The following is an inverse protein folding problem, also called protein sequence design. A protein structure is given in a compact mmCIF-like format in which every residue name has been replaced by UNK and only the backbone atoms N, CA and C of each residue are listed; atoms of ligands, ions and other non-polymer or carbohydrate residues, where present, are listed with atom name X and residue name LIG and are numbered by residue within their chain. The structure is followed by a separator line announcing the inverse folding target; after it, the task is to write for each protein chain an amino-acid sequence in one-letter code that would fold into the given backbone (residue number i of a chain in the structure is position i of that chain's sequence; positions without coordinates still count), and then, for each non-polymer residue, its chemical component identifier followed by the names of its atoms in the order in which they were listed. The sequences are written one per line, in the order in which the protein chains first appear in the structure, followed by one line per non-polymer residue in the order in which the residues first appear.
data_IF_283230416060
#
_entry.id   IF_283230416060
#
_cell.length_a   1.000
_cell.length_b   1.000
_cell.length_c   1.000
_cell.angle_alpha   90.00
_cell.angle_beta   90.00
_cell.angle_gamma   90.00
#
_symmetry.space_group_name_H-M   'P 1'
#
loop_
_entity.id
_entity.type
_entity.pdbx_description
1 polymer ?
#
# COMPACT_ATOMS: atom_id res chain seq x y z
N UNK A 1 -22.59 -19.78 1.62
CA UNK A 1 -23.22 -19.37 -0.17
C UNK A 1 -22.28 -19.94 -0.76
N UNK A 2 -22.14 -20.84 -1.56
CA UNK A 2 -21.27 -20.89 -2.68
C UNK A 2 -20.67 -19.91 -3.30
N UNK A 3 -19.35 -19.58 -3.79
CA UNK A 3 -18.79 -18.64 -4.02
C UNK A 3 -18.25 -18.82 -5.51
N UNK A 4 -19.35 -19.11 -6.16
CA UNK A 4 -20.08 -19.08 -7.38
C UNK A 4 -20.31 -18.29 -8.53
N UNK A 5 -20.18 -16.82 -8.14
CA UNK A 5 -20.43 -15.53 -8.67
C UNK A 5 -18.87 -14.97 -8.50
N UNK A 6 -18.23 -15.65 -7.94
CA UNK A 6 -16.63 -14.55 -7.92
C UNK A 6 -16.28 -14.65 -8.52
N UNK A 7 -15.43 -13.86 -9.34
CA UNK A 7 -14.24 -13.97 -9.97
C UNK A 7 -12.97 -12.69 -10.21
N UNK A 8 -12.14 -13.22 -10.40
CA UNK A 8 -10.33 -12.46 -10.04
C UNK A 8 -9.96 -12.33 -10.91
N UNK A 9 -10.02 -10.99 -11.48
CA UNK A 9 -8.61 -10.56 -12.99
C UNK A 9 -7.30 -10.25 -12.21
N UNK A 10 -6.67 -9.98 -13.09
CA UNK A 10 -5.25 -9.46 -12.80
C UNK A 10 -4.97 -8.88 -14.24
N UNK A 11 -3.84 -7.18 -14.28
CA UNK A 11 -3.22 -6.97 -14.88
C UNK A 11 -2.04 -7.59 -15.00
N UNK A 12 -0.71 -6.42 -15.21
CA UNK A 12 0.41 -7.17 -15.62
C UNK A 12 1.56 -6.73 -14.24
N UNK A 13 0.79 -5.47 -12.97
CA UNK A 13 1.47 -4.86 -12.34
C UNK A 13 1.51 -5.94 -10.88
N UNK A 14 0.77 -6.82 -10.97
CA UNK A 14 1.32 -7.59 -9.54
C UNK A 14 0.76 -8.87 -9.72
N UNK A 15 0.89 -9.86 -10.65
CA UNK A 15 0.23 -11.41 -11.08
C UNK A 15 0.48 -11.74 -9.83
N UNK A 16 1.70 -11.84 -9.05
CA UNK A 16 1.88 -12.98 -8.01
C UNK A 16 0.84 -12.77 -6.93
N UNK A 17 0.59 -11.59 -6.89
CA UNK A 17 -0.30 -11.37 -5.36
C UNK A 17 -1.43 -11.90 -5.72
N UNK A 18 -2.00 -11.51 -7.55
CA UNK A 18 -3.36 -12.23 -7.77
C UNK A 18 -3.27 -13.51 -7.40
N UNK A 19 -2.39 -14.15 -8.11
CA UNK A 19 -2.21 -16.05 -7.89
C UNK A 19 -2.51 -16.10 -6.41
N UNK A 20 -2.08 -15.78 -5.35
CA UNK A 20 -2.01 -16.23 -3.94
C UNK A 20 -3.64 -15.52 -3.58
N UNK A 21 -3.97 -14.50 -4.03
CA UNK A 21 -5.23 -14.11 -3.28
C UNK A 21 -6.33 -14.98 -4.20
N UNK A 22 -6.41 -15.53 -5.37
CA UNK A 22 -7.29 -16.37 -6.19
C UNK A 22 -7.11 -17.95 -5.37
N UNK A 23 -5.47 -18.33 -4.85
CA UNK A 23 -5.24 -19.87 -4.09
C UNK A 23 -5.86 -19.44 -2.58
N UNK A 24 -6.51 -18.49 -2.09
CA UNK A 24 -6.89 -18.12 -0.59
C UNK A 24 -8.35 -18.39 -0.51
N UNK A 25 -8.88 -17.79 -2.34
CA UNK A 25 -10.40 -17.65 -1.98
C UNK A 25 -10.66 -18.92 -3.14
N UNK A 26 -9.81 -20.41 -3.26
CA UNK A 26 -10.18 -21.69 -4.04
C UNK A 26 -10.89 -20.99 -5.35
N UNK A 27 -10.37 -20.12 -5.94
CA UNK A 27 -11.00 -19.88 -7.35
C UNK A 27 -9.74 -19.56 -8.48
N UNK A 28 -9.89 -19.77 -9.62
CA UNK A 28 -8.93 -19.61 -10.98
C UNK A 28 -9.11 -18.31 -10.95
N UNK A 29 -8.08 -17.38 -11.37
CA UNK A 29 -7.38 -16.39 -11.90
C UNK A 29 -8.61 -16.23 -12.93
N UNK A 30 -8.81 -15.21 -13.36
CA UNK A 30 -10.51 -15.30 -14.75
C UNK A 30 -9.24 -14.98 -15.98
N UNK A 31 -9.30 -15.67 -17.15
CA UNK A 31 -8.84 -15.54 -18.52
C UNK A 31 -8.86 -14.33 -18.92
N UNK A 32 -7.72 -13.23 -18.96
CA UNK A 32 -7.75 -11.93 -19.97
C UNK A 32 -6.54 -12.48 -20.69
N UNK A 33 -6.37 -11.45 -21.89
CA UNK A 33 -5.37 -11.26 -22.36
C UNK A 33 -5.10 -9.78 -22.15
N UNK A 34 -4.09 -9.37 -21.26
CA UNK A 34 -3.60 -7.45 -21.33
C UNK A 34 -2.23 -7.52 -21.63
N UNK A 35 -2.20 -6.71 -22.82
CA UNK A 35 -0.94 -6.54 -23.91
C UNK A 35 -1.00 -5.44 -24.33
N UNK A 36 0.00 -4.69 -24.89
CA UNK A 36 -0.04 -3.51 -25.66
C UNK A 36 0.40 -3.34 -27.17
N UNK A 37 -0.20 -2.90 -27.97
CA UNK A 37 0.10 -2.49 -29.39
C UNK A 37 1.34 -2.14 -29.48
N UNK A 38 1.94 -2.29 -30.68
CA UNK A 38 3.47 -2.00 -31.07
C UNK A 38 3.69 -0.19 -30.67
N UNK A 39 2.78 0.64 -30.65
CA UNK A 39 2.98 1.83 -30.60
C UNK A 39 2.32 2.61 -28.79
N UNK A 40 2.45 1.23 -27.97
CA UNK A 40 2.07 1.29 -26.49
C UNK A 40 1.12 1.28 -26.12
N UNK A 41 0.02 1.66 -26.96
CA UNK A 41 -1.69 1.86 -26.62
C UNK A 41 -1.82 0.08 -25.95
N UNK A 42 -2.62 -0.22 -24.60
CA UNK A 42 -2.98 -0.81 -23.75
C UNK A 42 -4.25 -1.90 -24.30
N UNK A 43 -4.45 -3.09 -24.85
CA UNK A 43 -5.37 -3.80 -25.31
C UNK A 43 -6.16 -5.13 -24.27
N UNK A 44 -6.72 -5.27 -23.84
CA UNK A 44 -7.39 -5.89 -23.07
C UNK A 44 -8.54 -6.84 -24.09
N UNK A 45 -8.93 -8.08 -23.48
CA UNK A 45 -9.83 -9.24 -24.16
C UNK A 45 -10.12 -9.86 -22.96
N UNK A 46 -10.92 -10.01 -22.66
CA UNK A 46 -12.07 -10.71 -22.12
C UNK A 46 -12.29 -12.62 -22.17
N UNK A 47 -11.64 -13.57 -21.83
CA UNK A 47 -11.58 -14.92 -22.41
C UNK A 47 -12.62 -15.90 -21.93
N UNK A 48 -13.06 -15.10 -20.66
CA UNK A 48 -14.07 -16.02 -19.61
C UNK A 48 -15.84 -15.42 -19.77
N UNK A 49 -16.59 -16.11 -19.98
CA UNK A 49 -17.97 -15.43 -19.45
C UNK A 49 -18.18 -14.48 -18.35
N UNK A 50 -18.76 -13.88 -18.66
CA UNK A 50 -18.70 -13.11 -17.08
C UNK A 50 -19.58 -11.95 -16.67
N UNK A 51 -21.19 -12.38 -17.84
CA UNK A 51 -22.34 -11.57 -17.35
C UNK A 51 -22.64 -12.06 -16.19
N UNK A 52 -23.39 -11.08 -15.07
CA UNK A 52 -23.81 -11.02 -14.41
C UNK A 52 -23.04 -11.55 -12.62
N UNK A 53 -21.56 -11.59 -13.14
CA UNK A 53 -20.35 -11.94 -12.21
C UNK A 53 -19.82 -10.93 -11.40
N UNK A 54 -19.65 -11.39 -9.76
CA UNK A 54 -18.87 -9.92 -8.82
C UNK A 54 -17.63 -10.05 -9.64
N UNK A 55 -17.10 -9.19 -10.22
CA UNK A 55 -15.39 -9.41 -10.69
C UNK A 55 -14.55 -8.33 -10.17
N UNK A 56 -13.91 -9.18 -9.53
CA UNK A 56 -12.45 -7.82 -8.96
C UNK A 56 -11.71 -8.17 -9.85
N UNK A 57 -11.17 -7.08 -9.94
CA UNK A 57 -9.91 -6.09 -10.91
C UNK A 57 -8.41 -6.40 -9.79
N UNK A 58 -7.47 -7.36 -9.67
CA UNK A 58 -6.96 -7.11 -8.78
C UNK A 58 -5.47 -6.67 -9.33
N UNK A 59 -5.05 -4.73 -9.22
CA UNK A 59 -4.10 -4.73 -9.91
C UNK A 59 -3.41 -3.04 -8.86
N UNK A 60 -2.34 -3.50 -8.74
CA UNK A 60 -1.44 -2.44 -8.02
C UNK A 60 -1.09 -1.40 -8.84
N UNK A 61 -1.70 0.01 -8.76
CA UNK A 61 -1.18 0.99 -9.75
C UNK A 61 0.20 1.69 -9.32
N UNK A 62 1.02 0.56 -9.21
CA UNK A 62 2.47 1.08 -9.15
C UNK A 62 3.22 1.35 -10.32
N UNK A 63 4.66 1.76 -10.24
CA UNK A 63 5.65 1.82 -11.44
C UNK A 63 5.46 0.39 -12.69
N UNK A 64 5.27 0.45 -13.72
CA UNK A 64 4.72 1.75 -14.96
C UNK A 64 3.30 2.19 -14.37
N UNK A 65 3.23 3.53 -13.39
CA UNK A 65 2.58 4.09 -12.86
C UNK A 65 0.74 4.37 -14.24
N UNK A 66 1.60 4.74 -14.79
CA UNK A 66 0.62 5.10 -16.22
C UNK A 66 0.36 4.24 -16.62
N UNK A 67 0.60 3.17 -17.40
CA UNK A 67 0.19 1.85 -18.00
C UNK A 67 -0.82 1.09 -16.87
N UNK A 68 -0.07 1.03 -15.47
CA UNK A 68 -1.02 0.09 -14.41
C UNK A 68 -2.59 0.48 -14.38
N UNK A 69 -2.44 1.68 -14.16
CA UNK A 69 -3.36 2.59 -14.46
C UNK A 69 -4.97 2.38 -15.17
N UNK A 70 -3.87 2.54 -16.85
CA UNK A 70 -5.06 2.55 -17.95
C UNK A 70 -5.23 0.75 -18.22
N UNK A 71 -4.27 0.16 -17.75
CA UNK A 71 -4.80 -1.70 -17.75
C UNK A 71 -6.34 -1.73 -16.95
N UNK A 72 -6.33 -0.94 -15.89
CA UNK A 72 -7.65 -1.40 -14.86
C UNK A 72 -8.86 -0.48 -15.79
N UNK A 73 -8.44 0.76 -16.17
CA UNK A 73 -9.74 1.58 -17.24
C UNK A 73 -9.92 0.77 -18.12
N UNK A 74 -9.02 -0.04 -18.90
CA UNK A 74 -9.86 -0.54 -20.11
C UNK A 74 -10.34 -2.00 -19.65
N UNK A 75 -9.75 -2.69 -18.46
CA UNK A 75 -10.49 -3.81 -18.05
C UNK A 75 -11.53 -3.57 -17.92
N UNK A 76 -11.77 -2.68 -17.20
CA UNK A 76 -13.47 -2.01 -16.62
C UNK A 76 -14.33 -1.85 -17.60
N UNK A 77 -13.86 -1.47 -18.71
CA UNK A 77 -14.87 -1.44 -19.93
C UNK A 77 -15.21 -2.67 -20.90
N UNK A 78 -13.95 -3.18 -20.50
CA UNK A 78 -14.30 -4.73 -21.61
C UNK A 78 -15.56 -5.71 -20.88
N UNK A 79 -15.43 -5.59 -19.27
CA UNK A 79 -16.49 -6.23 -18.37
C UNK A 79 -17.40 -5.99 -18.27
N UNK A 80 -17.82 -4.72 -18.62
CA UNK A 80 -18.75 -3.41 -18.30
C UNK A 80 -19.70 -4.23 -19.82
N UNK A 81 -18.61 -4.03 -20.72
CA UNK A 81 -19.32 -4.41 -22.29
C UNK A 81 -20.05 -5.79 -22.05
N UNK A 82 -19.09 -6.96 -21.43
CA UNK A 82 -19.14 -8.12 -21.69
C UNK A 82 -20.30 -8.30 -20.46
N UNK A 83 -21.09 -7.65 -19.81
CA UNK A 83 -22.19 -7.78 -18.79
C UNK A 83 -21.93 -7.96 -16.94
N UNK A 84 -20.91 -7.53 -16.95
CA UNK A 84 -20.05 -8.05 -15.58
C UNK A 84 -21.75 -7.35 -14.80
N UNK A 85 -21.62 -8.13 -13.53
CA UNK A 85 -22.85 -7.40 -12.73
C UNK A 85 -22.40 -6.40 -11.65
N UNK A 86 -21.19 -6.85 -11.26
CA UNK A 86 -19.93 -5.74 -10.32
C UNK A 86 -19.36 -6.43 -10.81
N UNK A 87 -18.41 -4.76 -10.53
CA UNK A 87 -17.41 -4.66 -10.60
C UNK A 87 -16.52 -3.79 -9.78
N UNK A 88 -15.43 -4.61 -9.22
CA UNK A 88 -14.77 -3.96 -7.84
C UNK A 88 -13.05 -4.00 -8.51
N UNK A 89 -12.86 -2.75 -7.97
CA UNK A 89 -11.03 -2.27 -8.56
C UNK A 89 -11.01 -2.81 -7.52
N UNK A 90 -9.76 -3.83 -7.29
CA UNK A 90 -9.23 -4.35 -5.94
C UNK A 90 -7.59 -3.41 -6.28
N UNK A 91 -7.30 -2.49 -5.78
CA UNK A 91 -6.24 -1.82 -5.78
C UNK A 91 -5.17 -1.78 -4.46
N UNK A 92 -4.51 -2.68 -4.23
CA UNK A 92 -3.31 -3.33 -2.96
C UNK A 92 -2.52 -1.55 -2.96
N UNK A 93 -2.44 -0.82 -3.59
CA UNK A 93 -1.49 0.49 -3.61
C UNK A 93 -2.03 0.81 -4.74
N UNK A 94 -2.84 2.01 -4.55
CA UNK A 94 -3.60 3.44 -5.16
C UNK A 94 -2.47 4.61 -5.58
N UNK A 95 -2.13 4.29 -6.46
CA UNK A 95 -1.29 5.26 -7.61
C UNK A 95 -1.95 6.83 -7.03
N UNK A 96 -0.88 8.01 -7.01
CA UNK A 96 -1.21 9.10 -6.87
C UNK A 96 -1.39 10.02 -5.96
N UNK A 97 -2.38 8.71 -4.87
CA UNK A 97 -2.73 9.25 -3.64
C UNK A 97 -1.46 10.09 -2.73
N UNK A 98 -0.51 10.36 -3.41
CA UNK A 98 0.22 11.68 -2.20
C UNK A 98 0.20 13.01 -2.83
N UNK A 99 -0.75 13.13 -4.04
CA UNK A 99 -1.71 14.32 -4.86
C UNK A 99 -3.06 14.40 -4.28
N UNK A 100 -3.62 14.65 -2.92
CA UNK A 100 -4.34 14.53 -2.25
C UNK A 100 -5.17 15.94 -1.91
N UNK A 101 -4.59 16.97 -2.04
CA UNK A 101 -4.84 18.02 -1.56
C UNK A 101 -3.80 19.34 -2.17
N UNK A 102 -4.28 20.34 -2.76
CA UNK A 102 -3.43 21.51 -2.67
C UNK A 102 -3.00 22.29 -1.80
N UNK A 103 -1.27 22.83 -1.85
CA UNK A 103 -1.11 23.73 -0.89
C UNK A 103 -1.80 25.10 -1.32
N UNK A 104 -1.21 26.08 0.17
CA UNK A 104 -1.84 27.32 -0.27
C UNK A 104 -1.80 28.25 -1.12
N UNK A 105 -0.43 28.16 -1.60
CA UNK A 105 0.33 28.67 -2.37
C UNK A 105 0.77 27.86 -3.72
N UNK A 106 0.13 26.91 -4.13
CA UNK A 106 0.28 26.47 -5.93
C UNK A 106 -0.44 26.26 -6.20
N UNK A 107 -0.02 26.14 -7.36
CA UNK A 107 -1.31 26.12 -8.67
C UNK A 107 -1.16 24.57 -9.12
N UNK A 108 -1.71 23.50 -8.49
CA UNK A 108 -1.25 21.84 -8.55
C UNK A 108 -2.86 21.37 -8.78
N UNK A 109 -2.71 20.31 -9.65
CA UNK A 109 -3.81 19.49 -9.38
C UNK A 109 -3.94 18.93 -7.90
N UNK A 110 -5.09 18.25 -8.12
CA UNK A 110 -5.68 16.92 -7.02
C UNK A 110 -5.01 15.76 -7.85
N UNK A 111 -4.15 15.24 -8.13
CA UNK A 111 -4.45 14.01 -8.83
C UNK A 111 -5.12 12.69 -8.71
N UNK A 112 -5.12 12.61 -6.88
CA UNK A 112 -5.56 11.30 -6.24
C UNK A 112 -7.63 11.81 -6.42
N UNK A 113 -7.97 13.00 -6.71
CA UNK A 113 -9.47 13.17 -7.28
C UNK A 113 -9.62 12.78 -8.30
N UNK A 114 -8.21 13.61 -9.54
CA UNK A 114 -8.69 12.96 -11.23
C UNK A 114 -8.74 11.51 -11.37
N UNK A 115 -7.89 10.62 -10.33
CA UNK A 115 -7.58 9.34 -11.24
C UNK A 115 -9.08 9.10 -10.01
N UNK A 116 -10.02 9.25 -8.90
CA UNK A 116 -11.01 8.55 -8.60
C UNK A 116 -11.94 8.71 -9.45
N UNK A 117 -12.28 10.50 -9.97
CA UNK A 117 -13.22 10.78 -11.47
C UNK A 117 -12.98 9.62 -12.67
N UNK A 118 -11.91 9.26 -13.38
CA UNK A 118 -11.57 8.60 -13.91
C UNK A 118 -12.02 6.90 -13.65
N UNK A 119 -11.88 6.53 -12.15
CA UNK A 119 -12.59 5.12 -12.37
C UNK A 119 -14.11 5.04 -11.91
N UNK A 120 -14.33 5.89 -11.53
CA UNK A 120 -15.75 6.20 -11.31
C UNK A 120 -16.73 6.49 -12.55
N UNK A 121 -15.98 7.23 -13.74
CA UNK A 121 -16.32 7.79 -14.68
C UNK A 121 -16.44 6.36 -16.22
N UNK A 122 -15.47 5.23 -15.62
CA UNK A 122 -15.24 4.10 -16.74
C UNK A 122 -16.11 3.17 -16.12
N UNK A 123 -16.94 3.30 -14.72
CA UNK A 123 -17.96 2.09 -14.55
C UNK A 123 -17.41 1.25 -13.40
N UNK A 124 -16.12 1.29 -12.76
CA UNK A 124 -16.25 0.94 -11.16
C UNK A 124 -17.46 1.60 -10.01
N UNK A 125 -17.79 0.13 -9.66
CA UNK A 125 -18.87 -0.13 -8.47
C UNK A 125 -18.14 0.13 -7.11
N UNK A 126 -17.32 -0.52 -7.03
CA UNK A 126 -16.79 0.03 -5.55
C UNK A 126 -15.11 -0.37 -5.53
N UNK A 127 -14.18 0.62 -5.23
CA UNK A 127 -12.92 0.41 -4.60
C UNK A 127 -12.84 -0.20 -3.41
N UNK A 128 -11.78 -1.20 -3.32
CA UNK A 128 -10.57 -1.86 -2.28
C UNK A 128 -9.53 -2.02 -2.58
N UNK A 129 -9.22 -0.84 -1.73
CA UNK A 129 -7.87 -0.35 -1.62
C UNK A 129 -6.97 -0.73 0.11
N UNK A 130 -5.98 -0.51 0.17
CA UNK A 130 -5.09 -0.31 1.88
C UNK A 130 -4.22 0.34 1.92
N UNK A 131 -3.99 0.70 3.13
CA UNK A 131 -3.41 1.99 3.23
C UNK A 131 -3.41 2.95 2.55
N UNK A 132 -4.37 3.35 2.85
CA UNK A 132 -4.51 4.90 1.39
C UNK A 132 -3.47 6.22 2.30
N UNK A 133 -2.97 6.90 1.53
CA UNK A 133 -1.84 7.47 2.12
C UNK A 133 -2.68 8.90 2.84
N UNK A 134 -3.96 9.33 2.40
CA UNK A 134 -4.60 9.95 3.06
C UNK A 134 -5.82 9.36 3.44
N UNK A 135 -6.60 9.40 4.20
CA UNK A 135 -7.75 8.84 4.59
C UNK A 135 -9.25 9.16 3.54
N UNK A 136 -8.98 10.71 3.85
CA UNK A 136 -10.18 11.65 3.38
C UNK A 136 -9.65 11.33 2.04
N UNK A 137 -8.91 10.68 0.97
CA UNK A 137 -9.08 10.21 -0.62
C UNK A 137 -10.29 9.33 -0.65
N UNK A 138 -10.95 8.54 0.54
CA UNK A 138 -11.97 7.98 0.63
C UNK A 138 -13.51 8.83 0.10
N UNK A 139 -13.26 10.40 0.30
CA UNK A 139 -14.29 11.24 0.27
C UNK A 139 -14.44 11.59 -1.27
N UNK A 140 -13.48 11.27 -2.16
CA UNK A 140 -13.17 11.51 -3.75
C UNK A 140 -14.07 10.67 -4.33
N UNK A 141 -14.30 9.63 -3.95
CA UNK A 141 -15.17 8.64 -4.52
C UNK A 141 -16.86 9.03 -4.56
N UNK A 142 -17.85 8.67 -5.32
CA UNK A 142 -18.72 8.45 -5.49
C UNK A 142 -19.23 7.28 -5.46
N UNK A 143 -18.47 6.65 -5.22
CA UNK A 143 -18.85 5.13 -4.81
C UNK A 143 -18.23 4.26 -3.85
N UNK A 144 -18.47 3.09 -3.39
CA UNK A 144 -18.08 2.22 -1.62
C UNK A 144 -16.45 2.18 -1.89
N UNK A 145 -15.79 2.88 -0.90
CA UNK A 145 -14.50 2.75 -0.53
C UNK A 145 -14.25 1.95 0.61
N UNK A 146 -13.47 0.80 0.24
CA UNK A 146 -13.15 -0.07 1.34
C UNK A 146 -11.59 0.06 1.87
N UNK A 147 -11.24 0.74 2.71
CA UNK A 147 -9.81 0.88 2.81
C UNK A 147 -8.83 0.07 3.57
N UNK A 148 -8.95 -1.06 3.75
CA UNK A 148 -8.00 -1.69 4.57
C UNK A 148 -6.71 -1.67 5.04
N UNK A 149 -6.47 -1.92 6.46
CA UNK A 149 -5.31 -1.72 6.67
C UNK A 149 -4.07 -3.05 7.32
N UNK A 150 -2.95 -2.73 6.62
CA UNK A 150 -1.59 -3.75 6.77
C UNK A 150 -1.72 -4.19 8.38
N UNK A 151 -1.93 -3.27 9.07
CA UNK A 151 -1.31 -3.14 10.44
C UNK A 151 -1.28 -4.44 11.12
N UNK A 152 -2.62 -5.52 11.13
CA UNK A 152 -2.54 -6.65 11.64
C UNK A 152 -1.78 -7.67 10.77
N UNK A 153 -1.04 -7.51 9.66
CA UNK A 153 0.14 -8.37 9.30
C UNK A 153 1.36 -7.79 9.95
N UNK A 154 1.57 -6.35 9.82
CA UNK A 154 2.71 -5.79 10.29
C UNK A 154 2.52 -6.15 11.90
N UNK A 155 1.70 -6.09 12.53
CA UNK A 155 1.30 -6.49 14.12
C UNK A 155 2.05 -8.07 14.06
N UNK A 156 1.73 -8.70 13.84
CA UNK A 156 1.27 -10.28 13.72
C UNK A 156 3.52 -10.45 13.64
N UNK A 157 3.39 -9.88 12.91
CA UNK A 157 5.41 -9.99 12.70
C UNK A 157 6.00 -9.51 13.83
N UNK A 158 5.54 -8.40 14.35
CA UNK A 158 5.93 -7.87 15.30
C UNK A 158 6.42 -8.69 16.68
N UNK A 159 4.79 -9.06 16.79
CA UNK A 159 4.86 -10.08 17.71
C UNK A 159 5.85 -11.60 17.77
N UNK A 160 5.71 -12.11 16.29
CA UNK A 160 6.77 -13.00 15.96
C UNK A 160 8.15 -12.82 16.11
N UNK A 161 8.33 -11.71 16.03
CA UNK A 161 10.25 -11.30 16.43
C UNK A 161 10.26 -11.03 17.28
N UNK A 162 9.81 -10.91 18.41
CA UNK A 162 9.89 -10.79 20.00
C UNK A 162 10.87 -10.13 19.90
N UNK A 163 10.64 -8.88 19.52
CA UNK A 163 11.86 -7.38 19.92
C UNK A 163 11.72 -7.30 21.35
N UNK A 164 13.13 -7.12 21.84
CA UNK A 164 13.22 -6.82 23.89
C UNK A 164 13.30 -4.98 23.51
N UNK A 165 13.20 -4.65 24.85
CA UNK A 165 13.02 -3.17 24.92
C UNK A 165 12.55 -2.50 23.65
N UNK A 166 11.30 -2.50 23.18
CA UNK A 166 10.73 -1.83 22.12
C UNK A 166 10.13 -0.38 22.31
N UNK A 167 10.53 0.83 21.45
CA UNK A 167 9.64 1.51 21.37
C UNK A 167 8.89 1.62 19.78
N UNK A 168 7.84 2.31 19.48
CA UNK A 168 7.28 3.04 18.38
C UNK A 168 8.26 3.76 18.38
N UNK A 169 8.30 4.24 16.65
CA UNK A 169 8.93 5.74 16.58
C UNK A 169 8.20 6.27 14.79
N UNK A 170 7.00 7.30 15.41
CA UNK A 170 6.76 8.23 14.02
C UNK A 170 7.96 8.96 13.34
N UNK A 171 8.33 8.87 11.92
CA UNK A 171 8.94 9.47 11.44
C UNK A 171 9.06 10.86 11.16
N UNK A 172 7.21 11.18 11.41
CA UNK A 172 6.88 12.97 11.55
C UNK A 172 5.91 13.12 11.94
N UNK A 173 5.46 14.40 11.99
CA UNK A 173 4.32 14.58 12.74
C UNK A 173 3.30 13.73 12.08
N UNK A 174 2.99 13.73 10.81
CA UNK A 174 2.15 13.21 10.07
C UNK A 174 1.20 12.03 10.61
N UNK A 175 2.60 11.36 10.33
CA UNK A 175 2.51 9.56 11.04
C UNK A 175 2.46 9.11 12.57
N UNK A 176 1.99 10.22 13.38
CA UNK A 176 2.17 10.10 15.03
C UNK A 176 0.47 9.31 14.98
N UNK A 177 -0.37 9.22 14.56
CA UNK A 177 -1.79 8.64 14.90
C UNK A 177 -1.23 7.24 14.77
N UNK A 178 -1.12 6.72 13.69
CA UNK A 178 -0.99 5.41 13.17
C UNK A 178 0.46 4.55 13.98
N UNK A 179 1.33 5.44 14.35
CA UNK A 179 2.19 5.15 15.07
C UNK A 179 2.09 4.98 16.49
N UNK A 180 0.84 5.88 17.33
CA UNK A 180 0.02 6.00 18.55
C UNK A 180 -0.27 4.32 18.35
N UNK A 181 -1.53 4.44 17.70
CA UNK A 181 -2.36 3.23 17.30
C UNK A 181 -1.28 1.99 17.53
N UNK A 182 -0.30 1.63 16.57
CA UNK A 182 0.46 0.25 17.02
C UNK A 182 0.89 0.55 18.44
N UNK A 183 1.47 1.63 19.13
CA UNK A 183 2.19 1.80 20.66
C UNK A 183 1.47 1.12 21.17
N UNK A 184 0.04 1.45 21.28
CA UNK A 184 -0.91 0.85 21.77
C UNK A 184 -0.95 -0.30 22.06
N UNK A 185 -1.02 -0.88 20.40
CA UNK A 185 -1.32 -2.27 20.65
C UNK A 185 -0.19 -3.73 21.25
N UNK A 186 1.30 -2.47 21.18
CA UNK A 186 2.35 -3.24 21.57
C UNK A 186 2.67 -2.66 23.02
N UNK A 187 1.71 -2.26 23.70
CA UNK A 187 1.84 -1.61 24.94
C UNK A 187 3.71 -1.00 25.31
N UNK A 188 4.07 -0.42 24.16
CA UNK A 188 5.08 0.07 23.95
C UNK A 188 5.13 1.75 23.81
N UNK A 189 5.98 2.44 24.51
CA UNK A 189 6.15 3.68 24.16
C UNK A 189 5.95 4.29 22.96
N UNK A 190 5.97 5.90 22.84
CA UNK A 190 5.34 6.36 21.38
C UNK A 190 7.28 7.13 21.71
N UNK A 191 8.22 7.61 20.35
CA UNK A 191 8.77 8.30 20.40
C UNK A 191 8.45 8.74 18.74
N UNK A 192 8.53 10.45 18.60
CA UNK A 192 8.73 11.24 17.37
C UNK A 192 9.55 12.13 17.06
N UNK A 193 9.73 11.97 15.56
CA UNK A 193 10.89 12.49 14.68
C UNK A 193 10.28 13.68 14.24
N UNK A 194 10.95 15.35 15.17
CA UNK A 194 10.17 16.59 14.53
C UNK A 194 11.25 16.97 13.68
N UNK A 195 10.85 17.19 12.23
CA UNK A 195 11.56 17.55 11.47
C UNK A 195 11.73 19.43 11.24
N UNK A 196 12.64 20.13 11.90
CA UNK A 196 12.58 21.54 11.50
C UNK A 196 13.84 21.90 10.50
N UNK A 197 13.45 22.78 9.82
CA UNK A 197 14.43 22.92 9.11
C UNK A 197 14.33 24.98 9.63
N UNK A 198 15.37 25.19 10.06
CA UNK A 198 15.57 26.87 11.10
C UNK A 198 15.66 27.73 10.00
N UNK A 199 16.23 27.60 8.76
CA UNK A 199 16.17 28.44 7.79
C UNK A 199 16.63 27.78 6.34
N UNK A 200 16.21 28.65 5.08
CA UNK A 200 16.30 28.41 3.78
C UNK A 200 17.84 28.01 4.12
N UNK A 201 18.45 26.63 3.46
CA UNK A 201 19.56 26.37 2.77
C UNK A 201 20.39 25.94 4.39
N UNK A 202 19.46 25.73 5.91
CA UNK A 202 20.38 25.22 6.79
C UNK A 202 20.30 23.89 6.77
N UNK A 203 21.13 23.06 7.25
CA UNK A 203 21.12 21.93 7.44
C UNK A 203 19.54 21.07 7.90
N UNK A 204 18.85 20.18 8.41
CA UNK A 204 17.39 19.90 8.58
C UNK A 204 18.05 19.12 10.39
N UNK A 205 17.60 19.82 11.14
CA UNK A 205 17.56 19.30 12.42
C UNK A 205 16.29 18.28 12.97
N UNK A 206 16.71 17.20 13.61
CA UNK A 206 15.96 15.73 13.69
C UNK A 206 16.02 16.11 15.11
N UNK A 207 15.14 16.66 15.64
CA UNK A 207 14.53 16.40 17.46
C UNK A 207 13.45 15.32 17.24
N UNK A 208 14.01 14.52 18.31
CA UNK A 208 14.13 12.96 18.90
C UNK A 208 12.93 13.13 20.06
N UNK A 209 11.26 13.27 20.11
CA UNK A 209 10.76 13.58 20.95
C UNK A 209 10.69 11.94 21.84
N UNK A 210 11.03 11.89 22.99
CA UNK A 210 10.73 10.60 23.33
C UNK A 210 12.41 9.77 23.63
N UNK A 211 12.58 8.98 24.86
CA UNK A 211 13.69 8.37 25.12
C UNK A 211 14.12 7.52 24.28
N UNK A 212 15.14 6.83 23.65
CA UNK A 212 15.34 5.63 22.23
C UNK A 212 16.57 5.64 22.98
N UNK A 213 17.64 5.60 23.96
CA UNK A 213 18.77 4.98 24.38
C UNK A 213 18.62 3.16 24.41
N UNK A 214 19.30 2.72 24.10
CA UNK A 214 19.31 1.42 24.18
C UNK A 214 18.20 0.53 23.75
N UNK A 215 17.38 0.77 22.82
CA UNK A 215 16.30 0.53 22.52
C UNK A 215 16.22 0.17 21.30
N UNK A 216 14.92 -1.27 21.02
CA UNK A 216 15.14 -1.42 19.54
C UNK A 216 13.48 -0.47 19.68
N UNK A 217 13.47 0.10 17.89
CA UNK A 217 13.46 1.39 17.43
C UNK A 217 12.69 0.81 16.31
N UNK A 218 10.91 0.94 16.62
CA UNK A 218 10.17 0.53 15.13
C UNK A 218 9.46 1.64 14.72
N UNK A 219 10.21 2.14 13.95
CA UNK A 219 9.36 3.19 12.41
C UNK A 219 8.34 2.08 11.59
N UNK A 220 7.46 3.03 11.90
CA UNK A 220 5.81 2.71 11.03
C UNK A 220 5.58 3.79 9.98
N UNK A 221 5.39 3.53 8.68
CA UNK A 221 5.07 4.63 7.81
C UNK A 221 4.35 3.63 6.63
N UNK A 222 3.55 4.52 6.12
CA UNK A 222 2.43 3.90 4.82
C UNK A 222 3.41 3.23 3.71
N UNK A 223 4.36 4.46 3.44
CA UNK A 223 5.17 4.08 2.24
C UNK A 223 6.35 4.13 2.49
N UNK A 224 7.41 3.48 1.46
CA UNK A 224 8.66 4.10 1.05
C UNK A 224 9.26 3.98 -0.35
N UNK A 225 9.66 5.26 -0.29
CA UNK A 225 9.28 5.93 -1.88
C UNK A 225 10.98 6.09 -2.20
N UNK A 226 11.41 7.24 -2.02
CA UNK A 226 13.02 6.57 -2.49
C UNK A 226 14.02 6.44 -1.32
N UNK A 227 13.19 6.48 -0.16
CA UNK A 227 14.02 5.77 1.30
C UNK A 227 14.57 7.32 2.32
N UNK A 228 14.72 8.31 1.83
CA UNK A 228 15.37 9.36 2.00
C UNK A 228 15.26 9.69 3.53
N UNK A 229 13.88 10.09 3.87
CA UNK A 229 13.32 10.50 4.80
C UNK A 229 13.81 9.28 6.17
N UNK A 230 13.44 7.91 5.56
CA UNK A 230 13.24 7.12 6.48
C UNK A 230 14.91 6.66 6.95
N UNK A 231 15.97 6.62 5.87
CA UNK A 231 17.00 6.74 6.07
C UNK A 231 17.62 7.79 7.18
N UNK A 232 17.31 8.97 7.04
CA UNK A 232 17.83 9.81 8.30
C UNK A 232 17.05 9.63 9.43
N UNK A 233 16.12 9.70 9.53
CA UNK A 233 15.01 9.36 10.70
C UNK A 233 16.31 7.82 11.19
N UNK A 234 16.67 6.77 10.57
CA UNK A 234 17.27 5.88 11.34
C UNK A 234 18.57 6.83 11.73
N UNK A 235 19.33 6.55 10.73
CA UNK A 235 20.31 7.40 11.21
C UNK A 235 20.40 8.76 12.85
N UNK A 236 19.62 9.49 13.07
CA UNK A 236 19.08 10.50 13.66
C UNK A 236 18.85 9.20 15.02
N UNK A 237 18.13 8.03 14.87
CA UNK A 237 18.14 7.50 16.19
C UNK A 237 19.25 6.61 16.78
N UNK A 238 19.93 6.26 15.65
CA UNK A 238 21.32 5.30 16.23
C UNK A 238 22.11 6.78 16.56
N UNK A 239 22.06 7.95 16.12
CA UNK A 239 22.89 8.49 16.70
C UNK A 239 22.93 9.17 18.18
N UNK A 240 21.22 8.94 18.99
CA UNK A 240 20.34 9.24 20.15
C UNK A 240 20.83 8.14 20.79
N UNK A 241 21.58 6.80 20.64
CA UNK A 241 21.73 5.54 21.31
C UNK A 241 20.65 4.08 20.93
N UNK A 242 19.88 4.43 20.09
CA UNK A 242 19.22 3.46 19.94
C UNK A 242 19.93 1.97 19.49
N UNK A 243 19.70 1.27 20.13
CA UNK A 243 20.11 -0.26 19.58
C UNK A 243 19.87 -0.68 18.69
N UNK A 244 18.61 -1.04 18.26
CA UNK A 244 18.48 -1.50 17.14
C UNK A 244 17.11 -0.09 16.16
N UNK A 245 17.36 -0.56 14.32
CA UNK A 245 16.38 0.71 14.14
C UNK A 245 15.59 -0.40 12.97
N UNK A 246 14.35 -0.69 13.37
CA UNK A 246 13.41 -1.84 12.25
C UNK A 246 12.60 -0.61 11.69
N UNK A 247 12.54 -0.43 10.42
CA UNK A 247 11.54 -0.24 9.60
C UNK A 247 10.36 -1.23 9.01
N UNK A 248 8.36 -0.59 9.05
CA UNK A 248 7.66 -1.35 9.02
C UNK A 248 7.31 -0.20 8.24
N UNK A 249 7.16 -0.93 7.00
CA UNK A 249 5.94 0.29 5.89
C UNK A 249 5.00 -0.56 4.94
N UNK A 250 3.77 0.00 4.54
CA UNK A 250 3.02 -0.89 3.87
C UNK A 250 3.34 -1.20 2.14
N UNK A 251 3.70 0.10 1.65
CA UNK A 251 3.70 0.20 0.61
C UNK A 251 5.52 0.55 -0.18
N UNK A 252 6.14 -0.77 -0.76
CA UNK A 252 7.35 -0.55 -1.31
C UNK A 252 7.90 0.17 -2.48
N UNK A 253 7.38 1.40 -2.63
CA UNK A 253 7.66 1.83 -3.93
C UNK A 253 8.78 1.81 -4.43
N UNK A 254 9.88 2.11 -3.14
CA UNK A 254 11.00 1.67 -3.45
C UNK A 254 11.93 2.15 -4.77
N UNK A 255 11.98 3.44 -5.53
CA UNK A 255 12.38 4.41 -6.47
C UNK A 255 13.50 4.83 -6.45
N UNK A 256 14.27 5.09 -7.73
CA UNK A 256 15.44 5.46 -7.46
C UNK A 256 16.35 4.73 -6.94
N UNK A 257 17.06 5.81 -6.13
CA UNK A 257 18.50 5.41 -5.58
C UNK A 257 17.83 4.67 -3.57
N UNK A 258 16.76 4.48 -3.54
CA UNK A 258 16.35 3.59 -2.11
C UNK A 258 17.07 2.46 -2.07
N UNK A 259 17.36 1.53 -2.65
CA UNK A 259 17.85 0.08 -2.19
C UNK A 259 19.64 0.90 -1.31
N UNK A 260 19.98 1.61 -2.53
CA UNK A 260 21.20 1.73 -1.95
C UNK A 260 21.54 3.33 -1.25
N UNK A 261 20.28 3.35 -0.93
CA UNK A 261 20.75 4.24 0.44
C UNK A 261 20.19 3.21 1.99
N UNK A 262 19.30 2.36 1.80
CA UNK A 262 18.50 1.46 2.86
C UNK A 262 19.94 0.85 3.03
N UNK A 263 20.77 0.36 2.00
CA UNK A 263 22.33 -0.43 2.48
C UNK A 263 22.95 0.03 2.72
N UNK A 264 23.26 1.82 2.61
CA UNK A 264 24.30 2.39 3.42
C UNK A 264 23.63 2.68 4.72
N UNK A 265 22.40 3.21 5.17
CA UNK A 265 22.02 3.85 6.07
C UNK A 265 21.67 3.14 7.44
N UNK A 266 21.69 3.29 8.73
CA UNK A 266 21.26 2.61 10.22
C UNK A 266 20.44 1.78 10.10
N UNK A 267 19.25 1.47 9.25
CA UNK A 267 18.29 1.15 9.48
C UNK A 267 19.20 -0.89 8.97
N UNK A 268 18.51 -1.75 10.59
CA UNK A 268 18.84 -2.91 10.16
C UNK A 268 18.44 -3.74 9.44
N UNK A 269 17.14 -3.40 9.80
CA UNK A 269 15.96 -4.39 9.02
C UNK A 269 14.85 -3.29 8.44
N UNK A 270 14.29 -3.64 7.02
CA UNK A 270 13.09 -3.38 6.19
C UNK A 270 11.99 -3.78 5.76
N UNK A 271 11.06 -3.91 6.82
CA UNK A 271 9.94 -4.68 6.44
C UNK A 271 8.74 -4.32 5.70
N UNK A 272 8.60 -4.84 4.44
CA UNK A 272 7.32 -4.16 3.66
C UNK A 272 5.99 -5.20 3.59
N UNK A 273 5.35 -5.06 2.65
CA UNK A 273 4.28 -6.08 2.02
C UNK A 273 4.31 -6.22 0.86
N UNK A 274 3.85 -7.51 -0.13
CA UNK A 274 3.86 -7.57 -1.44
C UNK A 274 2.46 -6.73 -1.80
N UNK A 275 2.05 -6.00 -1.48
CA UNK A 275 1.37 -4.39 -2.12
C UNK A 275 2.20 -3.84 -3.66
N UNK A 276 3.05 -4.09 -3.71
CA UNK A 276 3.82 -3.65 -4.52
C UNK A 276 5.07 -4.52 -4.90
N UNK A 277 4.78 -5.14 -5.81
CA UNK A 277 6.17 -5.92 -6.26
C UNK A 277 7.27 -5.79 -6.48
N UNK A 278 8.20 -5.94 -4.98
CA UNK A 278 9.91 -5.83 -5.62
C UNK A 278 10.55 -5.81 -6.56
N UNK A 279 11.67 -5.14 -6.94
CA UNK A 279 12.64 -4.99 -8.45
C UNK A 279 13.37 -6.48 -7.86
N UNK A 280 14.39 -6.96 -8.52
CA UNK A 280 15.07 -7.88 -8.50
C UNK A 280 16.33 -7.06 -7.35
N UNK A 281 16.50 -6.14 -7.85
CA UNK A 281 17.72 -5.72 -6.90
C UNK A 281 17.03 -5.66 -5.37
N UNK A 282 15.80 -5.00 -5.22
CA UNK A 282 15.28 -4.92 -3.90
C UNK A 282 14.91 -6.05 -2.89
N UNK A 283 14.74 -7.30 -3.84
CA UNK A 283 14.60 -8.57 -3.31
C UNK A 283 15.90 -9.55 -3.30
N UNK A 284 17.15 -8.94 -3.64
CA UNK A 284 18.69 -9.35 -3.40
C UNK A 284 19.41 -8.39 -2.06
N UNK A 285 18.73 -7.53 -1.69
CA UNK A 285 18.67 -6.51 -0.52
C UNK A 285 18.48 -7.18 1.00
N UNK A 286 19.81 -7.63 1.77
CA UNK A 286 19.66 -8.65 2.69
C UNK A 286 19.04 -7.62 3.84
N UNK A 287 18.76 -6.50 3.78
CA UNK A 287 18.12 -5.38 4.56
C UNK A 287 16.29 -5.49 4.09
N UNK A 288 16.04 -6.04 3.32
CA UNK A 288 14.49 -5.70 2.91
C UNK A 288 13.73 -7.62 3.33
N UNK A 289 12.93 -7.23 3.63
CA UNK A 289 11.95 -8.60 4.14
C UNK A 289 10.52 -7.86 3.33
N UNK A 290 9.88 -9.21 2.82
CA UNK A 290 8.60 -8.81 2.56
C UNK A 290 7.41 -9.83 3.13
N UNK A 291 6.28 -9.20 3.45
CA UNK A 291 4.83 -10.25 3.95
C UNK A 291 3.77 -9.96 3.00
N UNK A 292 3.12 -10.80 3.16
CA UNK A 292 2.43 -11.19 1.85
C UNK A 292 0.61 -10.46 2.42
N UNK A 293 0.14 -9.66 2.14
CA UNK A 293 -1.43 -9.56 2.43
C UNK A 293 -2.21 -10.45 1.26
N UNK A 294 -1.80 -11.54 0.95
CA UNK A 294 -2.98 -11.98 0.13
C UNK A 294 -4.01 -12.67 0.96
N UNK A 295 -4.17 -13.35 2.46
CA UNK A 295 -4.99 -13.67 2.78
C UNK A 295 -5.77 -12.53 2.92
N UNK A 296 -5.35 -11.46 3.83
CA UNK A 296 -6.75 -10.60 4.16
C UNK A 296 -7.24 -9.76 3.01
N UNK A 297 -6.54 -9.47 1.98
CA UNK A 297 -7.03 -9.53 0.62
C UNK A 297 -8.22 -10.23 -0.06
N UNK A 298 -7.96 -11.71 -0.10
CA UNK A 298 -9.00 -12.38 -0.15
C UNK A 298 -9.97 -12.33 1.07
N UNK A 299 -9.88 -12.27 2.30
CA UNK A 299 -11.20 -12.83 2.82
C UNK A 299 -11.66 -11.18 3.10
N UNK A 300 -11.39 -10.07 2.38
CA UNK A 300 -11.72 -8.91 2.34
C UNK A 300 -12.75 -8.96 0.60
N UNK A 301 -12.26 -9.79 0.02
CA UNK A 301 -12.89 -10.13 -1.44
C UNK A 301 -14.02 -11.07 -1.34
N UNK A 302 -13.85 -12.05 -0.46
CA UNK A 302 -15.08 -12.87 0.23
C UNK A 302 -16.01 -12.22 0.92
N UNK A 303 -15.49 -11.55 1.73
CA UNK A 303 -17.08 -10.79 2.20
C UNK A 303 -17.66 -9.70 2.10
N UNK A 304 -17.02 -8.67 0.62
CA UNK A 304 -17.40 -7.96 -0.32
C UNK A 304 -18.55 -9.15 -1.25
N UNK A 305 -18.34 -10.07 -1.37
CA UNK A 305 -19.03 -10.61 -2.41
C UNK A 305 -20.27 -11.57 -1.18
N UNK A 306 -19.84 -12.00 -0.49
CA UNK A 306 -20.60 -12.29 0.56
C UNK A 306 -21.96 -11.04 1.72
N UNK A 307 -21.76 -9.54 1.30
CA UNK A 307 -21.95 -8.13 1.76
C UNK A 307 -21.89 -8.72 3.14
N UNK A 308 -20.98 -9.00 3.26
CA UNK A 308 -20.53 -9.15 4.82
C UNK A 308 -19.77 -8.41 5.58
N UNK A 309 -19.71 -7.43 6.52
CA UNK A 309 -19.08 -6.52 7.47
C UNK A 309 -17.40 -6.77 6.81
N UNK A 310 -16.75 -5.60 5.98
CA UNK A 310 -15.32 -5.41 6.05
C UNK A 310 -15.02 -4.67 7.76
N UNK A 311 -15.92 -4.32 8.53
CA UNK A 311 -14.79 -3.07 9.43
C UNK A 311 -14.49 -4.43 10.35
N UNK A 312 -14.82 -5.38 10.86
CA UNK A 312 -14.53 -6.32 11.71
C UNK A 312 -13.51 -6.79 11.32
N UNK A 313 -12.59 -6.71 10.63
CA UNK A 313 -11.59 -7.35 10.02
C UNK A 313 -10.52 -6.22 10.99
N UNK A 314 -11.05 -5.15 11.50
CA UNK A 314 -10.10 -4.04 12.02
C UNK A 314 -10.79 -3.70 13.54
N UNK A 315 -11.68 -4.22 14.04
CA UNK A 315 -12.42 -3.66 15.14
C UNK A 315 -11.71 -4.04 16.23
N UNK A 316 -10.22 -4.26 16.74
CA UNK A 316 -9.48 -5.01 17.94
C UNK A 316 -8.35 -4.03 18.07
#
# INVERSE_FOLDING_TARGET
MSHDNLMVFTGNANPKLAEKVAKHLNVHLGRATVSKFSDGEVMVEILEHVRGRDVFILQSTSFPTNDSLMEVMVMVDALKRASAGRITAALPYFGYARQDRRPRSARVAITAKVVADMLVGVGVDRLLTMDLHSDQIQGFFSIPVDNIYAAPILLSDVWKQNYQNLIVVSPDVGGVVRARALAKRLESDLAIIDKRRPKPNVAKVMNIIGDVAGRTCIIMDDMVDTANTLCEAANALKEKGAERVIAYCTHPVLSGPAIGRIEKSAIDELIVTDTIPLSEEARNCKRIRQLSVAELMAETMRRINAEESVSSLFMD
#
